data_IF_471848433878
#
_entry.id   IF_471848433878
#
_cell.length_a   1.000
_cell.length_b   1.000
_cell.length_c   1.000
_cell.angle_alpha   90.00
_cell.angle_beta   90.00
_cell.angle_gamma   90.00
#
_symmetry.space_group_name_H-M   'P 1'
#
loop_
_entity.id
_entity.type
_entity.pdbx_description
1 polymer ?
#
# COMPACT_ATOMS: atom_id res chain seq x y z
N UNK A 1 -4.89 14.53 13.68
CA UNK A 1 -5.52 13.64 12.69
C UNK A 1 -4.65 13.71 11.40
N UNK A 2 -3.70 12.93 11.14
CA UNK A 2 -3.15 12.83 10.19
C UNK A 2 -4.30 13.37 8.07
N UNK A 3 -4.08 14.28 7.66
CA UNK A 3 -5.11 14.38 6.28
C UNK A 3 -3.99 13.52 5.20
N UNK A 4 -5.19 13.71 4.09
CA UNK A 4 -4.94 12.75 3.07
C UNK A 4 -3.89 13.26 2.66
N UNK A 5 -3.19 14.96 2.73
CA UNK A 5 -1.62 15.07 2.00
C UNK A 5 -0.64 14.50 3.21
N UNK A 6 -1.16 14.08 3.98
CA UNK A 6 0.40 13.81 4.78
C UNK A 6 0.02 11.92 3.88
N UNK A 7 -0.86 11.59 4.62
CA UNK A 7 -0.55 10.35 3.43
C UNK A 7 0.00 10.24 2.19
N UNK A 8 -0.60 11.15 1.05
CA UNK A 8 0.18 11.50 -0.03
C UNK A 8 1.43 11.30 -0.23
N UNK A 9 1.83 12.25 0.84
CA UNK A 9 3.43 12.52 1.10
C UNK A 9 4.31 11.24 1.35
N UNK A 10 4.09 10.01 2.40
CA UNK A 10 4.16 8.67 3.01
C UNK A 10 4.35 8.13 1.44
N UNK A 11 3.29 8.15 0.47
CA UNK A 11 3.04 7.27 -0.36
C UNK A 11 4.23 7.98 -1.59
N UNK A 12 5.00 9.11 -1.18
CA UNK A 12 5.74 9.79 -2.47
C UNK A 12 6.99 9.18 -2.04
N UNK A 13 7.29 9.55 -0.76
CA UNK A 13 8.93 9.02 -0.02
C UNK A 13 9.21 7.34 -0.31
N UNK A 14 8.08 6.45 -0.65
CA UNK A 14 8.43 5.27 -0.61
C UNK A 14 8.55 4.90 -2.26
N UNK A 15 7.92 5.68 -3.23
CA UNK A 15 8.13 5.80 -4.27
C UNK A 15 9.88 6.46 -4.72
N UNK A 16 10.16 7.27 -4.22
CA UNK A 16 11.41 7.97 -3.62
C UNK A 16 12.69 6.87 -3.60
N UNK A 17 12.16 6.09 -2.75
CA UNK A 17 13.31 5.21 -1.91
C UNK A 17 13.31 4.12 -2.86
N UNK A 18 12.27 3.64 -3.56
CA UNK A 18 12.44 2.86 -4.60
C UNK A 18 13.21 2.83 -5.72
N UNK A 19 12.99 4.11 -6.40
CA UNK A 19 13.90 4.82 -7.29
C UNK A 19 15.23 4.61 -7.02
N UNK A 20 15.50 5.42 -5.94
CA UNK A 20 16.87 5.78 -5.21
C UNK A 20 17.82 4.04 -4.95
N UNK A 21 16.79 3.09 -4.90
CA UNK A 21 17.72 1.54 -4.55
C UNK A 21 18.28 1.32 -5.81
N UNK A 22 18.22 1.84 -7.35
CA UNK A 22 18.93 1.36 -8.05
C UNK A 22 20.10 2.19 -8.12
N UNK A 23 20.98 1.71 -8.40
CA UNK A 23 22.39 2.29 -8.78
C UNK A 23 22.69 2.69 -10.45
N UNK A 24 21.37 1.82 -11.67
CA UNK A 24 21.07 2.65 -12.60
C UNK A 24 19.22 2.00 -13.30
N UNK A 25 19.00 3.12 -13.01
CA UNK A 25 17.27 2.93 -13.78
C UNK A 25 17.44 2.00 -14.46
N UNK A 26 16.19 0.97 -14.29
CA UNK A 26 15.88 -0.23 -15.66
C UNK A 26 15.47 0.48 -16.94
N UNK A 27 15.31 -0.57 -18.15
CA UNK A 27 14.71 -0.11 -18.86
C UNK A 27 13.13 0.39 -18.49
N UNK A 28 12.90 -0.98 -17.88
CA UNK A 28 11.35 -0.86 -17.76
C UNK A 28 11.04 -1.82 -16.05
N UNK A 29 10.24 -1.86 -15.69
CA UNK A 29 9.86 -2.59 -14.60
C UNK A 29 8.43 -3.77 -15.21
N UNK A 30 7.70 -4.78 -14.16
CA UNK A 30 6.64 -5.17 -13.95
C UNK A 30 5.63 -4.65 -12.49
N UNK A 31 5.08 -3.97 -12.12
CA UNK A 31 4.01 -3.62 -11.08
C UNK A 31 3.34 -4.79 -10.78
N UNK A 32 3.03 -5.81 -9.78
CA UNK A 32 2.59 -6.19 -9.24
C UNK A 32 1.63 -5.06 -8.15
N UNK A 33 0.04 -5.28 -8.54
CA UNK A 33 -1.26 -4.32 -7.54
C UNK A 33 -1.72 -5.07 -7.13
N UNK A 34 -2.24 -5.78 -5.76
CA UNK A 34 -2.62 -6.13 -5.14
C UNK A 34 -3.65 -5.53 -4.17
N UNK A 35 -5.00 -6.00 -3.41
CA UNK A 35 -5.76 -5.24 -2.48
C UNK A 35 -5.43 -6.87 -1.58
N UNK A 36 -5.18 -6.53 -0.22
CA UNK A 36 -5.49 -7.69 0.60
C UNK A 36 -6.18 -7.15 2.01
N UNK A 37 -6.94 -8.11 2.11
CA UNK A 37 -8.07 -7.87 3.35
C UNK A 37 -6.93 -7.84 4.81
N UNK A 38 -6.70 -6.70 5.67
CA UNK A 38 -6.43 -6.95 6.86
C UNK A 38 -7.29 -6.70 8.21
N UNK A 39 -7.66 -7.58 8.89
CA UNK A 39 -9.06 -7.65 9.88
C UNK A 39 -8.31 -6.57 10.76
N UNK A 40 -8.93 -5.99 11.47
CA UNK A 40 -9.05 -4.66 11.99
C UNK A 40 -9.13 -5.47 13.51
N UNK A 41 -8.23 -5.06 14.73
CA UNK A 41 -8.41 -5.29 15.65
C UNK A 41 -8.85 -4.00 16.59
N UNK A 42 -10.44 -4.64 17.33
CA UNK A 42 -11.02 -3.69 18.01
C UNK A 42 -11.70 -2.80 17.42
N UNK A 43 -11.79 -1.60 17.54
CA UNK A 43 -12.64 -0.20 17.26
C UNK A 43 -11.42 0.83 16.14
N UNK A 44 -10.70 0.14 15.51
CA UNK A 44 -9.39 1.14 15.25
C UNK A 44 -10.25 1.63 14.17
N UNK A 45 -9.78 3.38 13.91
CA UNK A 45 -10.55 4.21 13.20
C UNK A 45 -10.23 4.00 11.65
N UNK A 46 -11.42 4.22 10.65
CA UNK A 46 -11.55 4.06 9.40
C UNK A 46 -11.64 2.74 8.86
N UNK A 47 -11.76 1.43 9.76
CA UNK A 47 -12.30 0.34 9.58
C UNK A 47 -13.58 0.26 9.11
N UNK A 48 -13.75 0.10 8.19
CA UNK A 48 -15.19 -0.73 7.13
C UNK A 48 -15.30 -2.08 7.05
N UNK A 49 -16.52 -2.25 7.09
CA UNK A 49 -17.54 -3.58 6.98
C UNK A 49 -17.48 -4.55 5.62
N UNK A 50 -16.57 -5.28 5.61
CA UNK A 50 -16.07 -6.28 4.27
C UNK A 50 -17.24 -7.67 4.29
N UNK A 51 -18.10 -7.49 3.53
CA UNK A 51 -19.15 -8.76 3.70
C UNK A 51 -18.76 -9.85 3.08
N UNK A 52 -17.72 -10.08 2.04
CA UNK A 52 -16.72 -10.90 1.62
C UNK A 52 -15.82 -11.48 2.49
N UNK A 53 -15.52 -11.43 3.73
CA UNK A 53 -14.42 -11.60 4.82
C UNK A 53 -15.64 -11.83 5.76
N UNK A 54 -16.46 -11.26 6.06
CA UNK A 54 -17.37 -11.11 7.62
C UNK A 54 -17.01 -10.36 8.57
N UNK A 55 -15.99 -9.87 8.29
CA UNK A 55 -15.19 -8.80 9.38
C UNK A 55 -15.18 -7.36 9.05
N UNK A 56 -14.48 -6.67 10.24
CA UNK A 56 -14.27 -5.27 9.99
C UNK A 56 -12.61 -5.17 9.36
N UNK A 57 -12.35 -4.18 8.60
CA UNK A 57 -11.02 -4.28 8.44
C UNK A 57 -10.44 -3.38 7.51
N UNK A 58 -8.90 -3.25 6.61
CA UNK A 58 -8.65 -2.43 5.86
C UNK A 58 -8.68 -3.77 4.53
N UNK A 59 -8.48 -2.94 3.49
CA UNK A 59 -7.94 -3.75 2.25
C UNK A 59 -7.14 -2.47 1.14
N UNK A 60 -5.82 -2.24 2.22
CA UNK A 60 -4.75 -2.26 1.63
C UNK A 60 -3.98 -2.46 0.13
N UNK A 61 -3.73 -1.40 -0.51
CA UNK A 61 -3.27 -1.51 -1.90
C UNK A 61 -1.82 -1.94 -1.38
N UNK A 62 -0.95 -3.05 -2.23
CA UNK A 62 0.79 -3.00 -2.19
C UNK A 62 0.98 -3.08 -3.59
N UNK A 63 1.82 -2.44 -4.05
CA UNK A 63 2.92 -2.45 -5.11
C UNK A 63 3.52 -2.87 -4.52
N UNK A 64 4.25 -4.02 -6.00
CA UNK A 64 5.43 -4.66 -5.75
C UNK A 64 6.48 -4.56 -7.59
N UNK A 65 7.62 -4.65 -7.21
CA UNK A 65 8.09 -4.89 -8.99
C UNK A 65 7.67 -6.19 -8.39
N UNK A 66 7.34 -6.71 -9.34
CA UNK A 66 7.16 -8.39 -9.71
C UNK A 66 8.18 -9.17 -9.92
N UNK A 67 9.68 -9.04 -10.36
CA UNK A 67 10.91 -9.54 -10.42
C UNK A 67 11.29 -9.62 -9.29
N UNK A 68 11.65 -8.39 -8.52
CA UNK A 68 12.30 -8.33 -7.42
C UNK A 68 11.89 -8.95 -6.18
N UNK A 69 10.62 -8.82 -5.76
CA UNK A 69 9.61 -8.51 -5.08
C UNK A 69 9.90 -6.94 -4.00
N UNK A 70 10.54 -6.25 -4.61
CA UNK A 70 10.47 -4.71 -4.07
C UNK A 70 9.70 -3.96 -3.53
N UNK A 71 9.28 -3.60 -2.81
CA UNK A 71 8.08 -2.52 -2.48
C UNK A 71 7.98 -1.53 -2.86
N UNK A 72 7.28 -1.04 -3.89
CA UNK A 72 7.22 0.42 -4.78
C UNK A 72 6.07 1.42 -3.58
N UNK A 73 5.04 0.84 -2.92
CA UNK A 73 4.58 2.19 -2.50
C UNK A 73 2.98 1.13 -1.64
N UNK A 74 2.43 1.46 -0.47
CA UNK A 74 1.45 1.39 0.26
C UNK A 74 0.23 2.38 0.19
N UNK A 75 -1.04 1.48 -0.26
CA UNK A 75 -2.07 2.79 0.40
C UNK A 75 -2.79 2.05 0.78
N UNK A 76 -2.94 2.60 2.46
CA UNK A 76 -3.82 2.10 3.41
C UNK A 76 -5.53 2.78 2.86
N UNK A 77 -6.71 1.67 2.85
CA UNK A 77 -7.92 2.14 2.53
C UNK A 77 -9.15 0.98 3.17
N UNK A 78 -10.15 1.87 4.01
CA UNK A 78 -11.04 1.14 4.29
C UNK A 78 -11.33 -0.37 3.76
N UNK A 79 -12.13 -0.93 4.08
CA UNK A 79 -11.80 -2.39 3.46
C UNK A 79 -13.51 -2.37 3.08
#
# INVERSE_FOLDING_TARGET
AGDLRTVMAISRAMIDLYCDSYRTAPKSITLDIDDTFDAAHGSQQLTFWNGFHGERGFAPIHVYEAETGRPVAFVLRPA
#
